data_IF_810596882787
#
_entry.id   IF_810596882787
#
_cell.length_a   1.000
_cell.length_b   1.000
_cell.length_c   1.000
_cell.angle_alpha   90.00
_cell.angle_beta   90.00
_cell.angle_gamma   90.00
#
_symmetry.space_group_name_H-M   'P 1'
#
loop_
_entity.id
_entity.type
_entity.pdbx_description
1 polymer ?
#
# COMPACT_ATOMS: atom_id res chain seq x y z
N UNK A 1 78.57 -12.96 68.48
CA UNK A 1 79.14 -13.91 68.09
C UNK A 1 79.77 -13.54 66.86
N UNK A 2 80.96 -13.02 67.32
CA UNK A 2 82.48 -12.68 67.25
C UNK A 2 82.75 -12.10 65.46
N UNK A 3 83.45 -10.80 65.70
CA UNK A 3 84.97 -10.79 65.42
C UNK A 3 85.17 -11.28 63.77
N UNK A 4 85.90 -9.91 63.87
CA UNK A 4 86.73 -8.83 63.84
C UNK A 4 87.71 -8.69 62.51
N UNK A 5 87.96 -7.33 62.37
CA UNK A 5 89.60 -6.79 62.32
C UNK A 5 90.03 -6.95 61.01
N UNK A 6 91.33 -6.36 60.43
CA UNK A 6 91.62 -5.47 61.03
C UNK A 6 92.90 -4.87 59.88
N UNK A 7 92.92 -3.91 59.65
CA UNK A 7 94.44 -2.93 59.92
C UNK A 7 95.34 -2.93 59.19
N UNK A 8 96.03 -2.01 58.39
CA UNK A 8 96.06 -1.36 58.04
C UNK A 8 97.66 -1.27 57.32
N UNK A 9 97.90 0.12 57.12
CA UNK A 9 99.07 0.99 56.95
C UNK A 9 99.91 1.03 55.87
N UNK A 10 99.80 2.58 55.55
CA UNK A 10 101.24 3.02 55.50
C UNK A 10 102.33 2.83 54.72
N UNK A 11 102.76 3.82 53.62
CA UNK A 11 103.52 5.06 53.90
C UNK A 11 103.83 5.46 52.04
N UNK A 12 103.87 7.15 52.40
CA UNK A 12 105.04 7.58 51.35
C UNK A 12 106.48 7.11 51.86
N UNK A 13 107.54 8.15 50.89
CA UNK A 13 108.01 9.18 50.82
C UNK A 13 108.24 9.56 49.29
N UNK A 14 108.41 10.73 49.22
CA UNK A 14 109.29 11.70 48.57
C UNK A 14 109.51 11.59 46.96
N UNK A 15 109.14 12.73 46.40
CA UNK A 15 109.95 13.78 45.71
C UNK A 15 111.41 13.83 44.36
N UNK A 16 111.57 13.96 43.63
CA UNK A 16 112.54 14.71 42.67
C UNK A 16 111.90 15.28 41.58
N UNK A 17 112.60 16.67 41.82
CA UNK A 17 112.14 17.78 40.76
C UNK A 17 112.67 18.38 39.40
N UNK A 18 112.54 18.30 38.61
CA UNK A 18 112.71 19.09 37.39
C UNK A 18 113.05 18.61 36.05
N UNK A 19 113.29 19.14 34.58
CA UNK A 19 112.87 20.84 34.17
C UNK A 19 111.99 20.74 33.52
N UNK A 20 111.64 22.30 33.27
CA UNK A 20 111.21 22.64 32.36
C UNK A 20 111.50 23.15 31.04
N UNK A 21 110.70 22.30 30.05
CA UNK A 21 110.77 23.07 28.36
C UNK A 21 109.59 23.82 27.61
N UNK A 22 109.58 24.19 26.39
CA UNK A 22 108.47 25.73 26.49
C UNK A 22 107.39 24.99 25.99
N UNK A 23 106.18 25.94 25.58
CA UNK A 23 104.85 26.13 25.61
C UNK A 23 105.57 25.96 23.69
N UNK A 24 104.38 25.61 22.74
CA UNK A 24 103.96 26.01 21.79
C UNK A 24 102.93 27.15 21.25
N UNK A 25 103.07 28.19 20.64
CA UNK A 25 102.32 28.97 20.85
C UNK A 25 100.61 28.59 19.96
N UNK A 26 99.35 28.35 19.54
CA UNK A 26 98.44 27.61 19.43
C UNK A 26 98.15 28.36 17.82
N UNK A 27 97.71 26.79 16.68
CA UNK A 27 97.60 27.48 15.76
C UNK A 27 96.67 28.21 15.20
N UNK A 28 96.68 28.80 15.00
CA UNK A 28 95.13 29.75 14.30
C UNK A 28 94.04 28.63 13.70
N UNK A 29 94.33 27.66 12.82
CA UNK A 29 94.16 26.82 12.58
C UNK A 29 92.87 25.67 13.54
N UNK A 30 92.64 25.54 14.96
CA UNK A 30 92.10 24.99 15.86
C UNK A 30 91.06 25.70 15.98
N UNK A 31 90.82 27.12 15.91
CA UNK A 31 89.97 27.73 16.46
C UNK A 31 88.47 27.81 15.14
N UNK A 32 89.29 27.61 13.86
CA UNK A 32 87.88 27.18 12.94
C UNK A 32 87.10 25.89 13.11
N UNK A 33 88.42 24.86 13.59
CA UNK A 33 87.58 23.40 13.69
C UNK A 33 86.31 23.64 14.87
N UNK A 34 86.51 24.17 15.92
CA UNK A 34 86.06 24.44 17.07
C UNK A 34 85.21 25.70 16.35
N UNK A 35 84.69 26.24 16.03
CA UNK A 35 83.46 27.41 15.48
C UNK A 35 82.62 26.18 14.10
N UNK A 36 83.19 25.11 13.67
CA UNK A 36 82.62 24.49 12.83
C UNK A 36 81.72 23.72 13.67
N UNK A 37 82.25 22.80 14.77
CA UNK A 37 81.59 21.71 15.55
C UNK A 37 80.53 22.84 16.17
N UNK A 38 80.43 23.36 16.65
CA UNK A 38 79.90 24.49 17.11
C UNK A 38 78.24 24.82 16.04
N UNK A 39 78.92 25.09 14.88
CA UNK A 39 77.96 25.49 14.12
C UNK A 39 76.83 24.35 13.44
N UNK A 40 77.91 23.07 13.46
CA UNK A 40 76.93 21.97 12.99
C UNK A 40 75.99 21.62 14.14
N UNK A 41 76.57 21.38 15.66
CA UNK A 41 75.59 21.30 16.71
C UNK A 41 74.09 22.15 17.17
N UNK A 42 74.46 23.63 16.52
CA UNK A 42 73.49 25.02 16.46
C UNK A 42 72.60 24.08 15.32
N UNK A 43 72.99 24.02 14.47
CA UNK A 43 72.04 23.79 12.95
C UNK A 43 71.81 22.43 13.23
N UNK A 44 72.47 21.35 14.21
CA UNK A 44 71.73 19.77 14.40
C UNK A 44 70.54 20.06 15.68
N UNK A 45 71.24 20.51 16.10
CA UNK A 45 70.04 21.14 17.65
C UNK A 45 68.60 21.57 17.33
N UNK A 46 69.06 22.87 16.51
CA UNK A 46 67.77 23.28 16.03
C UNK A 46 67.11 22.67 14.81
N UNK A 47 67.73 22.07 14.04
CA UNK A 47 67.15 21.14 13.57
C UNK A 47 65.88 19.84 14.23
N UNK A 48 66.99 19.59 14.87
CA UNK A 48 66.33 18.65 15.85
C UNK A 48 64.67 19.38 16.98
N UNK A 49 64.89 20.42 17.30
CA UNK A 49 63.90 21.14 17.85
C UNK A 49 62.86 21.25 16.60
N UNK A 50 63.19 21.85 16.10
CA UNK A 50 62.36 22.01 14.71
C UNK A 50 61.74 21.11 13.95
N UNK A 51 62.01 19.92 13.93
CA UNK A 51 61.68 17.97 13.54
C UNK A 51 61.18 17.33 15.02
N UNK A 52 61.05 17.78 15.89
CA UNK A 52 60.61 17.32 17.17
C UNK A 52 59.25 17.30 17.52
N UNK A 53 58.31 16.17 16.99
CA UNK A 53 56.46 16.63 17.17
C UNK A 53 56.63 17.21 18.70
N UNK A 54 55.71 18.45 18.54
CA UNK A 54 55.34 19.31 19.67
C UNK A 54 54.23 18.13 20.40
N UNK A 55 54.43 17.86 21.63
CA UNK A 55 53.40 17.10 22.30
C UNK A 55 51.76 17.76 22.61
N UNK A 56 51.18 17.29 21.45
CA UNK A 56 50.07 17.04 21.05
C UNK A 56 49.30 17.54 22.17
N UNK A 57 48.83 18.95 22.21
CA UNK A 57 47.97 19.27 23.83
C UNK A 57 46.73 18.01 23.77
N UNK A 58 46.90 17.30 24.64
CA UNK A 58 45.71 16.38 24.57
C UNK A 58 45.30 15.94 26.19
N UNK A 59 43.79 16.02 26.08
CA UNK A 59 43.21 15.87 27.44
C UNK A 59 42.85 14.51 27.11
N UNK A 60 43.88 13.84 28.83
CA UNK A 60 43.40 11.99 28.89
C UNK A 60 42.65 12.07 29.66
N UNK A 61 41.72 11.19 29.52
CA UNK A 61 40.85 10.50 30.45
C UNK A 61 40.30 9.20 30.45
N UNK A 62 40.29 8.35 31.50
CA UNK A 62 39.95 7.26 31.82
C UNK A 62 38.33 6.85 31.77
N UNK A 63 37.75 5.62 31.25
CA UNK A 63 36.63 5.55 31.27
C UNK A 63 36.50 3.67 31.26
N UNK A 64 35.26 3.70 30.14
CA UNK A 64 34.84 2.22 29.81
C UNK A 64 33.96 2.34 28.97
N UNK A 65 34.20 0.49 28.18
CA UNK A 65 33.62 0.88 26.67
C UNK A 65 32.38 0.33 27.25
N UNK A 66 31.48 1.21 26.46
CA UNK A 66 29.96 0.83 26.81
C UNK A 66 29.12 0.54 25.61
N UNK A 67 28.51 -0.11 25.23
CA UNK A 67 27.68 -0.45 23.80
C UNK A 67 25.78 -0.21 24.27
N UNK A 68 25.03 -0.27 22.55
CA UNK A 68 24.24 0.34 23.18
C UNK A 68 23.32 -0.79 23.15
N UNK A 69 22.62 -0.92 23.90
CA UNK A 69 21.76 -2.34 24.55
C UNK A 69 20.47 -1.91 24.05
N UNK A 70 19.81 -2.83 23.02
CA UNK A 70 18.54 -3.39 22.69
C UNK A 70 17.68 -3.90 23.30
N UNK A 71 16.44 -3.93 24.44
CA UNK A 71 15.89 -4.89 24.64
C UNK A 71 14.82 -5.16 23.77
N UNK A 72 14.65 -6.85 23.61
CA UNK A 72 14.30 -7.79 22.94
C UNK A 72 12.91 -7.85 23.90
N UNK A 73 11.96 -7.68 23.10
CA UNK A 73 10.34 -7.90 23.81
C UNK A 73 9.31 -8.46 22.83
N UNK A 74 7.97 -9.37 23.64
CA UNK A 74 7.51 -9.81 22.85
C UNK A 74 5.97 -8.76 22.87
N UNK A 75 5.20 -8.52 21.67
CA UNK A 75 4.36 -7.94 21.35
C UNK A 75 2.75 -8.47 22.05
N UNK A 76 3.18 -10.05 21.92
CA UNK A 76 1.85 -10.96 22.48
C UNK A 76 1.77 -11.58 24.03
N UNK A 77 1.01 -11.83 24.59
CA UNK A 77 0.80 -12.27 25.73
C UNK A 77 1.25 -14.18 25.44
N UNK A 78 1.63 -14.82 25.94
CA UNK A 78 1.88 -16.72 25.65
C UNK A 78 2.93 -16.88 26.70
N UNK A 79 2.87 -18.05 26.47
CA UNK A 79 3.86 -19.77 26.91
C UNK A 79 5.25 -19.94 26.40
N UNK A 80 6.43 -19.50 26.23
CA UNK A 80 7.01 -19.57 25.47
C UNK A 80 7.53 -20.96 25.37
N UNK A 81 7.00 -21.44 23.91
CA UNK A 81 7.79 -22.85 23.84
C UNK A 81 9.13 -22.66 23.40
N UNK A 82 9.78 -22.15 22.70
CA UNK A 82 11.17 -22.34 22.50
C UNK A 82 12.19 -21.20 22.82
N UNK A 83 13.53 -21.27 22.59
CA UNK A 83 14.36 -20.01 23.21
C UNK A 83 15.25 -21.01 22.12
N UNK A 84 15.74 -20.35 20.85
CA UNK A 84 16.86 -20.68 19.96
C UNK A 84 18.41 -20.00 20.31
N UNK A 85 18.56 -18.87 21.36
CA UNK A 85 19.63 -18.32 21.31
C UNK A 85 19.87 -18.43 22.61
N UNK A 86 21.33 -18.42 23.16
CA UNK A 86 21.59 -18.59 24.70
C UNK A 86 22.72 -17.57 24.84
N UNK A 87 22.95 -16.54 26.19
CA UNK A 87 23.94 -15.70 26.57
C UNK A 87 25.29 -16.15 25.62
N UNK A 88 25.77 -14.87 25.17
CA UNK A 88 26.98 -15.05 24.38
C UNK A 88 26.66 -15.16 23.18
N UNK A 89 25.71 -15.34 22.50
CA UNK A 89 25.18 -15.92 21.09
C UNK A 89 25.35 -14.66 20.18
N UNK A 90 25.92 -14.85 19.02
CA UNK A 90 25.98 -13.74 18.20
C UNK A 90 24.86 -14.04 17.27
N UNK A 91 23.90 -12.82 17.04
CA UNK A 91 22.47 -13.10 16.17
C UNK A 91 22.37 -12.07 15.23
N UNK A 92 21.93 -12.39 14.13
CA UNK A 92 21.52 -11.39 12.58
C UNK A 92 20.26 -10.87 12.93
N UNK A 93 19.85 -9.40 11.98
CA UNK A 93 18.69 -9.37 12.45
C UNK A 93 17.53 -9.81 11.54
N UNK A 94 16.44 -10.12 12.08
CA UNK A 94 15.21 -10.99 11.55
C UNK A 94 15.71 -12.54 12.36
N UNK A 95 16.46 -12.96 12.90
CA UNK A 95 16.88 -14.10 13.46
C UNK A 95 15.89 -14.52 14.34
N UNK A 96 15.25 -15.54 14.30
CA UNK A 96 14.16 -16.00 15.11
C UNK A 96 14.81 -16.25 16.35
N UNK A 97 14.68 -15.72 17.74
CA UNK A 97 15.19 -16.01 19.35
C UNK A 97 14.37 -16.47 20.17
N UNK A 98 12.73 -16.05 19.69
CA UNK A 98 11.88 -16.73 20.94
C UNK A 98 10.67 -17.28 20.22
N UNK A 99 10.54 -18.23 20.16
CA UNK A 99 8.88 -18.60 19.88
C UNK A 99 7.97 -18.98 21.00
N UNK A 100 6.99 -18.13 21.03
CA UNK A 100 5.58 -18.69 21.89
C UNK A 100 4.63 -19.82 21.53
N UNK A 101 4.30 -19.90 22.33
CA UNK A 101 3.04 -20.98 22.07
C UNK A 101 1.79 -20.38 20.88
N UNK A 102 1.72 -21.05 19.89
CA UNK A 102 0.64 -20.60 18.84
C UNK A 102 -0.56 -21.42 18.26
N UNK A 103 -0.71 -22.29 18.99
CA UNK A 103 -1.49 -23.53 19.04
C UNK A 103 -3.29 -23.12 18.47
N UNK A 104 -3.32 -22.19 20.04
CA UNK A 104 -4.55 -21.68 19.72
C UNK A 104 -4.92 -20.17 19.36
N UNK A 105 -4.12 -19.26 18.67
CA UNK A 105 -4.07 -18.55 17.24
C UNK A 105 -3.79 -18.86 16.03
N UNK A 106 -3.41 -20.24 15.71
CA UNK A 106 -3.37 -21.01 14.67
C UNK A 106 -4.43 -21.58 14.36
N UNK A 107 -5.30 -21.86 15.47
CA UNK A 107 -6.55 -22.45 15.28
C UNK A 107 -7.91 -21.42 15.05
N UNK A 108 -7.70 -20.28 15.67
CA UNK A 108 -8.47 -19.30 15.30
C UNK A 108 -8.73 -18.38 14.01
N UNK A 109 -7.03 -18.73 13.61
CA UNK A 109 -6.87 -17.92 11.88
C UNK A 109 -7.15 -19.03 11.37
N UNK A 110 -7.29 -20.40 11.40
CA UNK A 110 -7.83 -21.26 10.45
C UNK A 110 -9.69 -21.11 9.95
N UNK A 111 -10.01 -20.94 11.28
CA UNK A 111 -11.97 -20.36 11.52
C UNK A 111 -11.72 -19.31 11.22
N UNK A 112 -10.85 -17.96 11.06
CA UNK A 112 -11.10 -16.95 10.57
C UNK A 112 -11.16 -17.24 8.94
N UNK A 113 -9.85 -17.61 8.27
CA UNK A 113 -9.82 -18.52 7.09
C UNK A 113 -11.19 -18.75 6.26
N UNK A 114 -11.85 -20.42 7.15
CA UNK A 114 -12.56 -20.49 6.66
C UNK A 114 -14.32 -19.70 6.65
N UNK A 115 -14.42 -18.97 7.38
CA UNK A 115 -15.16 -17.62 7.58
C UNK A 115 -15.08 -16.86 6.46
N UNK A 116 -13.63 -16.24 5.59
CA UNK A 116 -13.16 -15.88 5.06
C UNK A 116 -14.22 -16.54 3.56
N UNK A 117 -13.69 -18.00 3.80
CA UNK A 117 -14.29 -18.40 2.19
C UNK A 117 -15.78 -18.83 2.68
N UNK A 118 -16.54 -18.85 3.55
CA UNK A 118 -17.83 -18.55 3.16
C UNK A 118 -18.61 -17.39 2.64
N UNK A 119 -17.51 -16.51 3.19
CA UNK A 119 -17.88 -15.11 2.80
C UNK A 119 -18.16 -14.65 0.95
N UNK A 120 -17.19 -14.90 0.68
CA UNK A 120 -16.72 -15.16 -1.00
C UNK A 120 -17.73 -15.97 -1.41
N UNK A 121 -18.28 -17.31 -0.78
CA UNK A 121 -19.37 -17.77 -1.82
C UNK A 121 -20.30 -17.31 -1.19
N UNK A 122 -20.45 -16.68 -0.74
CA UNK A 122 -21.97 -15.83 -0.48
C UNK A 122 -21.93 -14.56 -1.29
N UNK A 123 -20.61 -14.10 -2.02
CA UNK A 123 -20.29 -12.88 -2.81
C UNK A 123 -20.75 -13.51 -4.26
N UNK A 124 -19.87 -15.05 -4.67
CA UNK A 124 -19.87 -15.46 -5.92
C UNK A 124 -21.60 -15.72 -5.99
N UNK A 125 -22.56 -16.36 -5.60
CA UNK A 125 -23.61 -16.38 -5.23
C UNK A 125 -24.27 -15.56 -5.67
N UNK A 126 -24.51 -13.93 -5.51
CA UNK A 126 -25.37 -13.01 -5.24
C UNK A 126 -24.51 -12.50 -6.82
N UNK A 127 -23.47 -12.42 -6.93
CA UNK A 127 -23.18 -12.50 -8.41
C UNK A 127 -23.88 -13.45 -9.41
N UNK A 128 -23.73 -14.83 -9.23
CA UNK A 128 -24.83 -15.73 -10.32
C UNK A 128 -25.85 -15.46 -10.37
N UNK A 129 -26.50 -14.82 -8.79
CA UNK A 129 -28.26 -14.08 -9.25
C UNK A 129 -28.23 -13.04 -10.06
N UNK A 130 -27.43 -11.96 -10.18
CA UNK A 130 -27.53 -11.29 -10.72
C UNK A 130 -27.66 -11.37 -12.15
N UNK A 131 -26.38 -12.55 -12.64
CA UNK A 131 -26.21 -12.94 -14.00
C UNK A 131 -27.56 -13.42 -14.05
N UNK A 132 -28.53 -14.61 -13.95
CA UNK A 132 -29.19 -14.84 -13.80
C UNK A 132 -30.99 -14.17 -14.37
N UNK A 133 -30.83 -13.35 -13.33
CA UNK A 133 -31.58 -11.58 -13.95
C UNK A 133 -31.51 -11.08 -14.91
N UNK A 134 -30.35 -11.08 -15.51
CA UNK A 134 -29.67 -10.09 -16.65
C UNK A 134 -30.01 -10.91 -17.86
N UNK A 135 -29.71 -12.46 -17.94
CA UNK A 135 -30.44 -13.32 -18.83
C UNK A 135 -31.51 -13.23 -19.03
N UNK A 136 -32.78 -12.85 -17.86
CA UNK A 136 -34.19 -13.06 -17.65
C UNK A 136 -34.57 -11.80 -18.40
N UNK A 137 -33.97 -10.94 -17.96
CA UNK A 137 -34.34 -9.25 -18.45
C UNK A 137 -33.73 -9.49 -20.22
N UNK A 138 -32.77 -10.06 -20.87
CA UNK A 138 -32.65 -9.98 -22.03
C UNK A 138 -33.84 -10.99 -22.88
N UNK A 139 -34.18 -12.41 -22.32
CA UNK A 139 -35.24 -13.01 -22.75
C UNK A 139 -36.49 -12.30 -23.01
N UNK A 140 -37.08 -11.59 -21.96
CA UNK A 140 -37.89 -10.72 -22.11
C UNK A 140 -37.82 -9.59 -22.91
N UNK A 141 -36.65 -8.85 -22.95
CA UNK A 141 -36.38 -7.77 -24.07
C UNK A 141 -37.19 -8.38 -25.81
N UNK A 142 -36.33 -9.71 -25.65
CA UNK A 142 -36.52 -10.33 -26.92
C UNK A 142 -38.17 -10.60 -27.25
N UNK A 143 -38.66 -11.24 -26.28
CA UNK A 143 -40.31 -11.54 -26.46
C UNK A 143 -40.96 -9.91 -27.01
N UNK A 144 -40.28 -8.89 -25.83
CA UNK A 144 -41.45 -7.53 -26.03
C UNK A 144 -40.83 -6.97 -27.62
N UNK A 145 -39.94 -7.48 -28.29
CA UNK A 145 -39.34 -7.35 -29.67
C UNK A 145 -40.64 -8.00 -30.68
N UNK A 146 -40.46 -9.06 -30.65
CA UNK A 146 -41.69 -9.92 -31.05
C UNK A 146 -42.46 -9.71 -30.70
N UNK A 147 -43.23 -9.41 -29.48
CA UNK A 147 -44.94 -9.05 -29.86
C UNK A 147 -44.99 -7.88 -30.54
N UNK A 148 -44.16 -6.54 -29.75
CA UNK A 148 -44.00 -5.51 -30.94
C UNK A 148 -44.19 -5.69 -32.38
N UNK A 149 -43.14 -6.70 -32.91
CA UNK A 149 -43.22 -7.04 -34.61
C UNK A 149 -44.77 -7.39 -34.71
N UNK A 150 -45.38 -8.72 -34.27
CA UNK A 150 -46.64 -9.15 -34.15
C UNK A 150 -47.52 -8.58 -34.35
N UNK A 151 -47.48 -7.31 -33.20
CA UNK A 151 -48.58 -6.50 -33.16
C UNK A 151 -48.83 -5.43 -34.23
N UNK A 152 -47.59 -4.74 -34.72
CA UNK A 152 -46.93 -3.91 -35.34
C UNK A 152 -47.73 -4.63 -37.08
N UNK A 153 -47.54 -5.95 -36.90
CA UNK A 153 -48.00 -6.03 -38.31
C UNK A 153 -49.48 -6.70 -38.34
N UNK A 154 -49.85 -7.19 -37.00
CA UNK A 154 -51.26 -7.45 -37.55
C UNK A 154 -52.21 -5.85 -37.64
N UNK A 155 -51.55 -5.22 -36.86
CA UNK A 155 -52.77 -3.60 -37.24
C UNK A 155 -52.33 -3.19 -39.14
N UNK A 156 -51.20 -3.50 -39.53
CA UNK A 156 -50.86 -2.93 -40.89
C UNK A 156 -51.80 -3.81 -41.93
N UNK A 157 -51.76 -5.42 -41.44
CA UNK A 157 -52.67 -6.45 -42.06
C UNK A 157 -54.00 -6.04 -42.00
N UNK A 158 -54.50 -5.45 -40.50
CA UNK A 158 -55.99 -4.91 -41.00
C UNK A 158 -56.18 -3.34 -41.10
N UNK A 159 -54.83 -2.64 -41.55
CA UNK A 159 -55.45 -1.33 -41.81
C UNK A 159 -55.28 -1.78 -43.71
N UNK A 160 -54.66 -2.45 -44.07
CA UNK A 160 -54.93 -3.02 -45.56
C UNK A 160 -55.90 -3.35 -45.72
N UNK A 161 -56.79 -4.68 -44.94
CA UNK A 161 -57.90 -4.77 -45.20
C UNK A 161 -59.23 -3.44 -45.29
N UNK A 162 -59.26 -2.96 -44.17
CA UNK A 162 -59.74 -1.32 -44.31
C UNK A 162 -60.04 -0.76 -45.38
N UNK A 163 -58.50 -0.23 -46.19
CA UNK A 163 -58.36 0.11 -47.12
C UNK A 163 -58.93 -0.83 -48.70
N UNK A 164 -58.73 -1.99 -48.89
CA UNK A 164 -59.23 -3.02 -49.64
C UNK A 164 -60.79 -2.64 -49.84
N UNK A 165 -61.66 -2.82 -48.24
CA UNK A 165 -62.90 -2.86 -48.28
C UNK A 165 -63.56 -1.13 -48.82
N UNK A 166 -63.04 0.13 -48.80
CA UNK A 166 -63.07 1.28 -48.50
C UNK A 166 -62.91 1.59 -50.61
N UNK A 167 -62.05 1.26 -51.09
CA UNK A 167 -61.31 0.98 -52.44
C UNK A 167 -62.87 0.37 -53.15
N UNK A 168 -63.02 -1.10 -52.73
CA UNK A 168 -64.44 -1.87 -53.06
C UNK A 168 -65.57 -0.85 -52.92
N UNK A 169 -65.83 -0.28 -51.47
CA UNK A 169 -67.35 0.73 -51.85
C UNK A 169 -67.31 1.84 -52.40
N UNK A 170 -66.06 2.29 -52.88
CA UNK A 170 -66.06 3.47 -53.92
C UNK A 170 -66.22 3.22 -55.12
N UNK A 171 -65.98 2.09 -55.48
CA UNK A 171 -66.46 1.10 -57.30
C UNK A 171 -67.55 0.96 -57.05
N UNK A 172 -68.65 0.18 -55.82
CA UNK A 172 -69.62 0.04 -55.92
C UNK A 172 -70.27 1.50 -56.13
N UNK A 173 -69.91 2.33 -55.33
CA UNK A 173 -71.07 4.18 -55.15
C UNK A 173 -70.61 4.21 -56.65
N UNK A 174 -69.57 4.33 -57.56
CA UNK A 174 -69.26 4.56 -58.69
C UNK A 174 -70.21 4.00 -59.85
N UNK A 175 -70.73 2.35 -59.42
CA UNK A 175 -71.60 1.55 -60.07
C UNK A 175 -72.95 2.08 -60.11
N UNK A 176 -73.19 2.39 -58.91
CA UNK A 176 -74.33 3.49 -58.50
C UNK A 176 -74.81 4.31 -59.10
N UNK A 177 -73.56 5.09 -59.41
CA UNK A 177 -73.93 6.90 -60.28
C UNK A 177 -73.91 6.22 -61.67
N UNK A 178 -73.42 5.43 -62.20
CA UNK A 178 -73.74 4.74 -63.72
C UNK A 178 -75.32 4.79 -63.73
N UNK A 179 -75.41 3.34 -62.58
CA UNK A 179 -76.79 2.63 -63.58
C UNK A 179 -77.85 4.03 -62.66
N UNK A 180 -77.60 5.04 -62.39
CA UNK A 180 -78.53 6.25 -62.21
C UNK A 180 -78.46 7.00 -63.37
N UNK A 181 -77.78 7.33 -63.95
CA UNK A 181 -77.29 8.05 -65.49
C UNK A 181 -78.24 7.15 -66.11
N UNK A 182 -77.86 5.48 -66.16
CA UNK A 182 -78.81 5.09 -67.47
C UNK A 182 -80.67 4.90 -67.41
N UNK A 183 -80.70 4.95 -66.06
CA UNK A 183 -82.09 5.10 -65.39
C UNK A 183 -82.90 6.66 -65.66
N UNK A 184 -82.18 7.74 -65.73
CA UNK A 184 -82.21 9.02 -65.84
C UNK A 184 -82.69 8.96 -67.61
N UNK A 185 -81.72 8.34 -68.48
CA UNK A 185 -82.05 8.02 -69.78
C UNK A 185 -83.08 7.92 -70.22
N UNK A 186 -83.11 6.13 -69.40
CA UNK A 186 -84.42 5.41 -69.80
C UNK A 186 -85.72 6.14 -69.13
N UNK A 187 -85.72 6.94 -68.45
CA UNK A 187 -86.58 8.09 -67.79
C UNK A 187 -87.21 8.79 -69.12
N UNK A 188 -85.93 9.40 -69.39
CA UNK A 188 -86.24 10.95 -70.66
C UNK A 188 -86.79 10.21 -71.88
N UNK A 189 -86.34 8.75 -71.94
CA UNK A 189 -87.11 8.60 -73.84
C UNK A 189 -87.98 7.48 -73.16
N UNK A 190 -88.67 7.14 -72.31
CA UNK A 190 -90.06 6.47 -71.97
C UNK A 190 -91.17 8.21 -71.89
N UNK A 191 -90.92 8.98 -71.31
CA UNK A 191 -91.76 10.49 -70.82
C UNK A 191 -91.76 10.63 -72.61
N UNK A 192 -90.68 10.58 -73.64
CA UNK A 192 -90.80 11.13 -74.61
C UNK A 192 -91.77 10.06 -76.17
N UNK A 193 -91.48 8.93 -75.59
CA UNK A 193 -92.43 7.60 -76.40
C UNK A 193 -93.68 7.82 -75.85
N UNK A 194 -93.54 7.83 -74.62
CA UNK A 194 -95.36 8.10 -73.81
C UNK A 194 -95.87 9.08 -74.73
N UNK A 195 -95.57 10.65 -74.69
CA UNK A 195 -95.91 11.57 -75.00
C UNK A 195 -96.26 11.92 -76.29
N UNK A 196 -95.55 10.85 -77.75
CA UNK A 196 -95.28 11.00 -78.65
C UNK A 196 -96.36 10.00 -79.22
N UNK A 197 -97.00 8.82 -78.67
CA UNK A 197 -97.92 7.83 -78.31
C UNK A 197 -99.43 8.24 -78.25
N UNK A 198 -99.04 9.23 -77.26
CA UNK A 198 -100.37 9.86 -77.06
C UNK A 198 -101.04 11.10 -78.03
N UNK A 199 -100.26 11.59 -79.07
CA UNK A 199 -100.25 12.48 -79.43
C UNK A 199 -100.14 11.73 -81.33
N UNK A 200 -100.33 10.32 -81.27
CA UNK A 200 -100.62 9.54 -82.32
C UNK A 200 -99.18 9.67 -83.48
N UNK A 201 -98.17 10.20 -82.85
CA UNK A 201 -97.33 10.20 -83.34
C UNK A 201 -95.94 9.23 -83.55
N UNK A 202 -96.19 7.77 -82.50
CA UNK A 202 -95.53 7.18 -82.61
C UNK A 202 -96.17 5.91 -82.15
N UNK A 203 -96.15 4.86 -82.05
CA UNK A 203 -96.86 3.27 -81.67
C UNK A 203 -96.62 2.76 -80.14
N UNK A 204 -97.76 2.65 -79.46
CA UNK A 204 -98.09 1.85 -78.43
C UNK A 204 -96.81 0.91 -78.11
N UNK A 205 -96.45 0.13 -79.08
CA UNK A 205 -95.32 -0.80 -78.58
C UNK A 205 -93.93 -0.18 -78.19
N UNK A 206 -93.64 1.06 -78.66
CA UNK A 206 -92.74 1.64 -78.96
C UNK A 206 -92.94 2.31 -77.17
N UNK A 207 -93.92 3.01 -76.69
CA UNK A 207 -93.94 3.43 -75.23
C UNK A 207 -93.60 1.88 -74.39
N UNK A 208 -94.29 1.23 -74.53
CA UNK A 208 -94.48 0.27 -73.90
C UNK A 208 -92.31 -1.00 -73.75
N UNK A 209 -92.30 -0.73 -74.79
CA UNK A 209 -90.91 -0.91 -74.90
C UNK A 209 -90.19 -0.12 -73.45
N UNK A 210 -89.98 1.22 -74.02
CA UNK A 210 -89.60 2.42 -73.56
C UNK A 210 -90.18 2.04 -71.93
N UNK A 211 -91.05 1.94 -71.53
CA UNK A 211 -91.52 1.72 -69.78
C UNK A 211 -90.74 0.30 -69.52
N UNK A 212 -90.44 -0.71 -70.10
CA UNK A 212 -90.24 -1.69 -69.83
C UNK A 212 -88.22 -1.65 -69.70
N UNK A 213 -87.89 -0.85 -70.57
CA UNK A 213 -86.34 -0.75 -70.31
C UNK A 213 -86.24 0.67 -69.10
N UNK A 214 -87.27 1.23 -68.58
CA UNK A 214 -87.25 2.24 -67.79
C UNK A 214 -87.18 1.37 -66.03
N UNK A 215 -88.10 0.39 -66.38
CA UNK A 215 -88.16 -0.65 -64.88
C UNK A 215 -86.75 -1.61 -64.84
N UNK A 216 -86.49 -1.69 -66.36
CA UNK A 216 -85.09 -3.00 -66.12
C UNK A 216 -84.18 -1.63 -65.62
N UNK A 217 -83.62 -0.58 -65.77
CA UNK A 217 -82.77 0.31 -65.49
C UNK A 217 -83.32 0.43 -63.72
N UNK A 218 -84.51 0.49 -63.55
CA UNK A 218 -84.56 1.07 -61.91
C UNK A 218 -84.27 0.05 -61.21
N UNK A 219 -84.58 -1.83 -61.66
CA UNK A 219 -84.02 -2.87 -61.25
C UNK A 219 -82.28 -3.05 -60.86
N UNK A 220 -81.68 -2.53 -61.99
CA UNK A 220 -80.21 -2.49 -61.86
C UNK A 220 -79.93 -1.46 -60.75
N UNK A 221 -80.28 -0.47 -60.59
CA UNK A 221 -80.28 1.10 -59.80
C UNK A 221 -80.46 0.16 -58.08
N UNK A 222 -81.67 -0.48 -58.07
CA UNK A 222 -82.01 -0.93 -56.81
C UNK A 222 -80.92 -2.37 -56.67
N UNK A 223 -80.66 -3.09 -57.49
CA UNK A 223 -79.28 -4.22 -57.46
C UNK A 223 -78.42 -3.81 -57.12
N UNK A 224 -77.63 -2.15 -57.63
CA UNK A 224 -76.10 -1.51 -57.59
C UNK A 224 -76.47 -1.29 -55.62
N UNK A 225 -77.57 -0.55 -55.28
CA UNK A 225 -77.68 -0.08 -54.46
C UNK A 225 -77.25 -1.25 -53.11
N UNK A 226 -77.89 -2.45 -53.42
CA UNK A 226 -77.82 -3.09 -52.68
C UNK A 226 -76.25 -3.71 -52.64
N UNK A 227 -75.46 -3.44 -54.03
CA UNK A 227 -74.23 -4.17 -53.75
C UNK A 227 -73.17 -3.12 -52.34
N UNK A 228 -74.07 -1.52 -52.69
CA UNK A 228 -73.22 -0.59 -51.97
C UNK A 228 -73.46 -0.70 -50.29
N UNK A 229 -74.58 -0.90 -49.94
CA UNK A 229 -75.02 -1.68 -48.72
C UNK A 229 -74.04 -3.07 -48.08
N UNK A 230 -73.63 -3.97 -48.91
CA UNK A 230 -73.10 -5.17 -48.92
C UNK A 230 -71.44 -4.65 -48.71
N UNK A 231 -71.17 -3.59 -49.79
CA UNK A 231 -69.78 -3.05 -49.29
C UNK A 231 -69.59 -2.58 -48.01
N UNK A 232 -69.91 -1.40 -47.70
CA UNK A 232 -70.74 -0.90 -46.76
C UNK A 232 -70.23 -1.70 -45.10
N UNK A 233 -70.88 -2.73 -45.15
CA UNK A 233 -70.92 -3.82 -43.83
C UNK A 233 -69.55 -4.47 -44.29
N UNK A 234 -68.87 -4.87 -45.19
CA UNK A 234 -67.73 -5.47 -45.29
C UNK A 234 -66.54 -3.99 -45.00
N UNK A 235 -66.53 -2.91 -44.88
CA UNK A 235 -65.88 -1.66 -44.28
C UNK A 235 -65.98 -1.92 -42.85
N UNK A 236 -67.63 -2.15 -42.13
CA UNK A 236 -67.62 -2.37 -40.96
C UNK A 236 -66.90 -3.36 -40.25
N UNK A 237 -66.52 -4.90 -40.79
CA UNK A 237 -66.67 -5.89 -40.63
C UNK A 237 -64.70 -5.68 -40.52
N UNK A 238 -64.20 -4.79 -41.48
CA UNK A 238 -62.89 -4.82 -41.14
C UNK A 238 -61.87 -3.65 -40.64
N UNK A 239 -63.14 -2.49 -40.19
CA UNK A 239 -62.74 -1.99 -39.47
C UNK A 239 -63.10 -2.47 -37.63
N UNK A 240 -63.69 -3.11 -37.67
CA UNK A 240 -63.65 -4.12 -36.38
C UNK A 240 -62.69 -5.07 -35.88
N UNK A 241 -62.16 -5.53 -37.30
CA UNK A 241 -60.95 -6.18 -36.98
C UNK A 241 -59.69 -5.82 -36.75
N UNK A 242 -59.73 -3.79 -37.38
CA UNK A 242 -58.68 -3.24 -36.98
C UNK A 242 -58.60 -2.72 -35.33
N UNK A 243 -59.57 -2.86 -34.97
CA UNK A 243 -59.93 -2.25 -33.84
C UNK A 243 -59.19 -3.75 -32.95
N UNK A 244 -59.85 -4.69 -33.42
CA UNK A 244 -59.38 -5.81 -32.52
C UNK A 244 -57.74 -6.14 -32.53
N UNK A 245 -56.99 -5.85 -34.09
CA UNK A 245 -56.05 -5.80 -33.78
C UNK A 245 -54.98 -4.69 -32.94
N UNK A 246 -55.58 -3.40 -32.92
CA UNK A 246 -55.17 -2.28 -32.00
C UNK A 246 -55.40 -2.25 -30.27
N UNK A 247 -56.61 -3.63 -29.91
CA UNK A 247 -56.42 -4.05 -28.71
C UNK A 247 -55.31 -4.96 -27.98
N UNK A 248 -54.53 -5.56 -28.76
CA UNK A 248 -53.08 -6.22 -28.65
C UNK A 248 -52.09 -5.64 -28.43
N UNK A 249 -52.41 -4.05 -28.55
CA UNK A 249 -50.94 -3.38 -28.20
C UNK A 249 -50.56 -3.27 -27.06
N UNK A 250 -51.83 -3.95 -26.00
CA UNK A 250 -51.59 -3.88 -24.61
C UNK A 250 -50.63 -5.03 -24.13
N UNK A 251 -50.52 -5.99 -25.24
CA UNK A 251 -49.22 -7.24 -25.46
C UNK A 251 -47.75 -6.94 -24.81
N UNK A 252 -47.05 -5.55 -25.90
CA UNK A 252 -46.18 -5.40 -25.53
C UNK A 252 -45.77 -4.53 -24.05
N UNK A 253 -46.79 -3.54 -23.82
CA UNK A 253 -47.35 -2.57 -22.62
C UNK A 253 -46.45 -3.80 -21.21
N UNK A 254 -47.54 -4.72 -21.60
CA UNK A 254 -47.38 -5.87 -20.34
C UNK A 254 -45.45 -6.59 -20.64
N UNK A 255 -45.13 -6.78 -21.27
CA UNK A 255 -43.71 -7.38 -21.39
C UNK A 255 -43.09 -6.18 -20.79
N UNK A 256 -43.11 -4.66 -21.16
CA UNK A 256 -42.49 -4.19 -20.72
C UNK A 256 -42.34 -3.55 -19.07
N UNK A 257 -43.76 -3.67 -18.56
CA UNK A 257 -43.48 -4.22 -16.93
C UNK A 257 -42.87 -5.13 -16.96
N UNK A 258 -42.91 -6.14 -17.03
CA UNK A 258 -42.49 -7.31 -16.87
C UNK A 258 -40.41 -6.90 -17.07
N UNK A 259 -40.24 -6.66 -17.80
CA UNK A 259 -38.99 -5.91 -18.10
C UNK A 259 -38.44 -5.73 -16.68
N UNK A 260 -39.30 -3.76 -16.49
CA UNK A 260 -38.84 -3.49 -15.25
C UNK A 260 -38.98 -3.87 -13.75
N UNK A 261 -40.25 -4.71 -13.87
CA UNK A 261 -39.87 -5.38 -12.76
C UNK A 261 -38.56 -6.65 -12.14
N UNK A 262 -38.12 -7.12 -13.27
CA UNK A 262 -37.03 -7.81 -13.42
C UNK A 262 -35.77 -6.61 -13.22
N UNK A 263 -35.62 -5.85 -13.80
CA UNK A 263 -35.13 -5.02 -13.53
C UNK A 263 -35.08 -4.15 -11.39
N UNK A 264 -35.85 -3.91 -11.54
CA UNK A 264 -36.03 -3.66 -9.62
C UNK A 264 -35.40 -4.67 -9.05
N UNK A 265 -35.68 -5.77 -9.27
CA UNK A 265 -35.28 -7.50 -8.77
C UNK A 265 -33.38 -7.34 -9.21
N UNK A 266 -33.28 -7.14 -10.06
CA UNK A 266 -31.45 -7.21 -10.60
C UNK A 266 -30.84 -6.29 -9.81
N UNK A 267 -31.42 -4.71 -9.50
CA UNK A 267 -31.17 -3.94 -8.90
C UNK A 267 -31.02 -4.21 -7.58
N UNK A 268 -32.28 -4.60 -6.95
CA UNK A 268 -32.21 -5.17 -5.52
C UNK A 268 -31.08 -6.17 -5.15
N UNK A 269 -30.76 -6.95 -6.09
CA UNK A 269 -29.65 -8.65 -6.05
C UNK A 269 -28.46 -7.72 -5.87
N UNK A 270 -28.29 -6.26 -6.46
CA UNK A 270 -27.03 -5.17 -7.01
C UNK A 270 -26.72 -5.06 -4.82
N UNK A 271 -27.71 -4.38 -4.48
CA UNK A 271 -27.40 -4.36 -3.46
C UNK A 271 -27.32 -5.62 -2.47
N UNK A 272 -27.52 -6.73 -2.66
CA UNK A 272 -27.34 -7.67 -1.74
C UNK A 272 -26.24 -8.28 -1.84
N UNK A 273 -25.46 -8.07 -3.13
CA UNK A 273 -24.20 -8.24 -3.72
C UNK A 273 -22.78 -7.29 -3.12
N UNK A 274 -23.51 -6.04 -3.04
CA UNK A 274 -23.16 -5.16 -2.31
C UNK A 274 -22.60 -5.11 -1.06
N UNK A 275 -23.55 -5.47 0.09
CA UNK A 275 -23.85 -6.24 1.15
C UNK A 275 -22.62 -7.55 1.07
N UNK A 276 -22.90 -8.47 0.79
CA UNK A 276 -22.04 -9.58 0.34
C UNK A 276 -20.47 -9.26 0.16
N UNK A 277 -19.94 -8.15 -0.39
CA UNK A 277 -18.66 -7.59 -0.64
C UNK A 277 -17.85 -7.44 1.03
N UNK A 278 -18.82 -6.31 1.42
CA UNK A 278 -18.72 -5.58 2.32
C UNK A 278 -18.52 -6.95 3.70
N UNK A 279 -18.93 -8.03 3.36
CA UNK A 279 -18.57 -9.45 4.35
C UNK A 279 -17.63 -9.64 4.41
N UNK A 280 -17.09 -10.18 3.20
CA UNK A 280 -15.50 -10.58 2.72
C UNK A 280 -14.86 -9.36 2.84
N UNK A 281 -15.05 -8.30 2.89
CA UNK A 281 -14.01 -7.07 3.32
C UNK A 281 -13.82 -6.86 4.91
N UNK A 282 -15.06 -7.51 5.41
CA UNK A 282 -14.70 -7.39 7.11
C UNK A 282 -14.27 -9.05 7.68
N UNK A 283 -14.33 -10.01 6.74
CA UNK A 283 -14.01 -11.15 7.11
C UNK A 283 -11.97 -11.29 6.95
N UNK A 284 -11.99 -10.88 5.60
CA UNK A 284 -10.58 -10.63 5.24
C UNK A 284 -9.85 -9.93 6.28
N UNK A 285 -10.26 -8.56 6.77
CA UNK A 285 -9.74 -7.66 7.73
C UNK A 285 -9.22 -8.65 9.48
N UNK A 286 -10.61 -9.44 9.55
CA UNK A 286 -10.32 -10.15 10.81
C UNK A 286 -9.69 -11.37 10.54
N UNK A 287 -9.26 -12.06 9.32
CA UNK A 287 -8.01 -12.93 9.51
C UNK A 287 -6.71 -12.19 9.21
N UNK A 288 -6.48 -11.23 8.89
CA UNK A 288 -5.17 -10.21 8.91
C UNK A 288 -4.93 -9.72 9.97
N UNK A 289 -6.22 -9.24 11.09
CA UNK A 289 -5.68 -9.55 12.48
C UNK A 289 -5.35 -10.65 13.31
N UNK A 290 -5.48 -11.83 13.12
CA UNK A 290 -5.44 -12.97 13.86
C UNK A 290 -4.11 -12.97 13.01
N UNK A 291 -3.95 -12.87 11.55
CA UNK A 291 -2.56 -13.37 11.17
C UNK A 291 -1.89 -12.41 12.42
N UNK A 292 -1.51 -11.47 12.14
CA UNK A 292 -0.49 -10.07 12.62
C UNK A 292 -0.51 -10.45 14.18
N UNK A 293 -1.22 -11.04 14.95
CA UNK A 293 -1.42 -11.69 16.49
C UNK A 293 -0.75 -12.79 16.16
N UNK A 294 -0.43 -13.39 15.79
CA UNK A 294 0.55 -14.83 15.09
C UNK A 294 1.33 -14.50 14.93
N UNK A 295 1.55 -13.87 14.24
CA UNK A 295 3.55 -12.88 13.74
C UNK A 295 4.00 -12.36 15.30
N UNK A 296 2.93 -11.59 15.56
CA UNK A 296 3.74 -11.03 17.54
C UNK A 296 4.22 -11.84 18.27
N UNK A 297 3.86 -13.17 18.07
CA UNK A 297 3.88 -14.94 18.68
C UNK A 297 5.96 -15.11 18.28
N UNK A 298 6.44 -14.76 17.28
CA UNK A 298 7.68 -14.99 16.94
C UNK A 298 8.34 -13.82 16.99
N UNK A 299 9.58 -13.55 17.83
CA UNK A 299 10.01 -12.75 18.38
C UNK A 299 11.62 -12.60 17.82
N UNK A 300 11.75 -11.78 16.91
CA UNK A 300 13.14 -11.73 15.66
C UNK A 300 14.05 -10.51 16.11
N UNK A 301 15.21 -10.63 16.12
CA UNK A 301 16.34 -9.85 16.59
C UNK A 301 16.47 -8.68 15.71
N UNK A 302 16.25 -7.26 16.34
CA UNK A 302 15.78 -6.25 15.37
C UNK A 302 17.13 -5.47 14.79
N UNK A 303 18.23 -6.11 15.56
CA UNK A 303 19.71 -5.71 15.03
C UNK A 303 20.43 -6.73 15.16
N UNK A 304 21.57 -6.74 14.40
CA UNK A 304 23.43 -7.41 14.62
C UNK A 304 23.78 -7.56 15.80
N UNK A 305 24.11 -8.43 16.95
CA UNK A 305 24.74 -8.35 17.99
C UNK A 305 25.23 -9.74 18.04
N UNK A 306 25.32 -9.32 19.84
CA UNK A 306 25.55 -10.20 20.70
C UNK A 306 24.12 -10.45 22.15
N UNK A 307 23.49 -11.79 22.46
CA UNK A 307 22.93 -12.13 23.46
C UNK A 307 23.79 -11.46 24.46
N UNK A 308 23.32 -10.74 25.49
CA UNK A 308 24.05 -9.97 26.79
C UNK A 308 23.24 -10.70 28.09
N UNK A 309 21.71 -10.76 28.06
CA UNK A 309 20.98 -11.26 28.88
C UNK A 309 20.08 -12.26 28.74
N UNK A 310 19.35 -13.28 28.55
CA UNK A 310 18.36 -13.65 28.87
C UNK A 310 17.16 -14.25 30.03
N UNK A 311 16.72 -13.38 29.80
CA UNK A 311 15.45 -13.29 31.00
C UNK A 311 14.22 -14.63 31.07
N UNK A 312 13.99 -15.31 30.28
CA UNK A 312 13.37 -16.42 29.83
C UNK A 312 13.81 -17.94 29.31
N UNK A 313 12.95 -18.66 29.72
CA UNK A 313 13.37 -19.43 29.58
C UNK A 313 11.86 -20.54 29.03
N UNK A 314 12.02 -21.43 28.27
CA UNK A 314 10.95 -22.44 27.79
C UNK A 314 9.89 -23.15 28.53
N UNK A 315 8.74 -22.65 28.51
CA UNK A 315 7.32 -22.98 29.80
C UNK A 315 6.91 -21.53 30.75
N UNK A 316 7.91 -20.74 30.34
CA UNK A 316 7.78 -19.60 31.12
C UNK A 316 6.57 -18.72 30.42
N UNK A 317 5.61 -17.90 30.91
CA UNK A 317 4.45 -17.02 30.72
C UNK A 317 4.73 -15.79 30.51
N UNK A 318 5.08 -14.95 29.49
CA UNK A 318 5.42 -13.86 29.47
C UNK A 318 4.13 -13.07 28.63
N UNK A 319 4.25 -11.73 29.10
CA UNK A 319 3.40 -10.28 29.39
C UNK A 319 4.20 -9.44 27.80
N UNK A 320 3.44 -8.91 27.16
CA UNK A 320 3.70 -7.32 26.54
C UNK A 320 4.90 -6.50 27.11
N UNK A 321 5.71 -6.12 26.26
CA UNK A 321 6.87 -5.19 27.01
C UNK A 321 7.54 -5.75 27.72
N UNK A 322 7.25 -6.77 28.14
CA UNK A 322 8.51 -7.12 29.13
C UNK A 322 9.90 -7.93 28.23
N UNK A 323 10.97 -6.96 28.92
CA UNK A 323 12.11 -8.02 28.28
C UNK A 323 12.41 -8.69 28.65
N UNK A 324 12.51 -10.08 27.42
CA UNK A 324 12.93 -10.82 27.35
C UNK A 324 14.27 -11.56 26.88
N UNK A 325 15.26 -10.84 26.14
CA UNK A 325 16.56 -10.56 25.59
C UNK A 325 17.12 -8.88 25.76
N UNK A 326 18.60 -9.23 25.87
CA UNK A 326 18.55 -7.96 25.56
C UNK A 326 20.30 -8.43 24.06
N UNK A 327 20.69 -7.29 23.42
CA UNK A 327 21.35 -7.31 22.67
C UNK A 327 22.06 -6.31 22.23
N UNK A 328 23.37 -6.65 22.42
CA UNK A 328 24.64 -5.26 22.17
C UNK A 328 25.08 -5.49 20.30
N UNK A 329 25.07 -4.51 19.61
CA UNK A 329 25.65 -4.63 18.60
C UNK A 329 27.89 -3.82 18.61
N UNK A 330 28.24 -5.23 18.88
CA UNK A 330 29.75 -4.86 19.08
C UNK A 330 30.14 -3.88 17.55
N UNK A 331 29.80 -3.65 16.73
CA UNK A 331 29.90 -2.70 15.78
C UNK A 331 29.93 -1.18 16.11
N UNK A 332 28.64 -0.82 17.02
CA UNK A 332 28.51 0.26 17.36
C UNK A 332 28.49 0.45 19.20
N UNK A 333 29.69 0.36 19.25
CA UNK A 333 30.55 0.77 21.04
C UNK A 333 30.76 2.35 21.30
N UNK A 334 30.51 2.74 22.44
CA UNK A 334 31.62 3.95 22.23
C UNK A 334 32.24 3.88 23.81
N UNK A 335 32.95 4.62 23.91
CA UNK A 335 33.91 5.03 25.67
C UNK A 335 32.96 6.05 25.70
N UNK A 336 32.70 5.52 27.41
CA UNK A 336 32.14 6.52 28.26
C UNK A 336 33.54 6.89 29.37
N UNK A 337 34.16 8.27 29.21
CA UNK A 337 35.03 8.51 30.28
C UNK A 337 34.82 9.80 30.59
N UNK A 338 35.74 9.66 31.99
CA UNK A 338 35.30 11.33 32.60
C UNK A 338 36.22 12.25 32.63
N UNK A 339 36.08 13.19 32.98
CA UNK A 339 37.07 14.69 33.05
C UNK A 339 36.76 15.60 33.98
N UNK A 340 37.45 15.73 34.79
CA UNK A 340 37.34 16.96 35.60
C UNK A 340 36.63 17.88 35.11
N UNK A 341 36.20 18.97 35.89
CA UNK A 341 35.28 20.32 35.49
C UNK A 341 36.22 21.33 34.96
N UNK A 342 37.56 21.13 35.58
CA UNK A 342 38.39 22.03 34.97
C UNK A 342 39.03 22.06 34.02
N UNK A 343 38.39 21.22 33.14
CA UNK A 343 39.02 21.05 31.61
C UNK A 343 38.01 20.99 30.17
N UNK A 344 36.95 20.87 31.14
CA UNK A 344 35.77 20.78 30.43
C UNK A 344 35.54 21.76 29.41
N UNK A 345 36.22 22.66 29.51
CA UNK A 345 35.52 24.47 28.84
C UNK A 345 36.54 24.03 27.78
N UNK A 346 37.29 23.00 27.51
CA UNK A 346 38.40 23.02 25.99
C UNK A 346 37.66 21.99 25.59
N UNK A 347 36.91 21.83 25.36
CA UNK A 347 36.03 20.11 25.11
C UNK A 347 35.00 20.83 24.26
N UNK A 348 34.58 20.28 22.85
CA UNK A 348 33.61 20.11 21.98
C UNK A 348 33.16 18.99 21.47
N UNK A 349 31.64 18.79 21.44
CA UNK A 349 31.35 17.90 20.46
C UNK A 349 32.33 18.13 19.10
N UNK A 350 32.47 16.71 18.09
CA UNK A 350 33.31 16.83 16.98
C UNK A 350 34.83 16.60 17.13
N UNK A 351 34.80 16.87 18.17
CA UNK A 351 36.70 16.46 18.70
C UNK A 351 37.13 15.31 18.43
N UNK A 352 38.30 14.97 17.51
CA UNK A 352 38.71 13.83 17.52
C UNK A 352 39.33 13.19 18.82
N UNK A 353 39.81 12.17 18.99
CA UNK A 353 39.82 11.32 19.95
C UNK A 353 40.72 9.89 19.80
N UNK A 354 41.56 9.96 20.86
CA UNK A 354 42.03 8.23 20.06
C UNK A 354 41.80 7.48 21.67
N UNK A 355 41.13 6.10 21.15
CA UNK A 355 40.82 5.13 22.29
C UNK A 355 41.91 4.50 22.24
N UNK A 356 42.53 4.05 23.74
CA UNK A 356 43.37 2.81 23.91
C UNK A 356 42.70 1.81 24.97
N UNK A 357 42.70 0.32 24.40
CA UNK A 357 42.04 -0.58 25.09
C UNK A 357 42.87 -1.05 26.46
N UNK A 358 42.55 -1.94 27.64
CA UNK A 358 43.32 -2.14 28.21
C UNK A 358 44.57 -3.31 27.77
N UNK A 359 44.62 -3.82 27.02
CA UNK A 359 45.15 -4.83 26.43
C UNK A 359 46.00 -4.51 25.27
N UNK A 360 46.18 -2.64 25.39
CA UNK A 360 47.69 -2.31 24.90
C UNK A 360 48.13 -1.50 25.46
N UNK A 361 48.99 -1.94 26.67
CA UNK A 361 49.49 -0.92 27.53
C UNK A 361 51.01 0.00 27.26
N UNK A 362 51.15 -0.24 25.73
CA UNK A 362 52.01 0.84 25.11
C UNK A 362 51.63 1.57 24.25
N UNK A 363 50.05 1.56 24.33
CA UNK A 363 49.11 2.84 23.46
C UNK A 363 49.98 3.05 22.30
N UNK A 364 49.67 1.59 21.31
CA UNK A 364 50.62 1.27 20.09
C UNK A 364 49.12 1.26 19.03
N UNK A 365 48.39 0.96 19.06
CA UNK A 365 47.25 0.69 17.98
C UNK A 365 45.94 1.81 18.90
N UNK A 366 45.92 2.75 18.76
CA UNK A 366 44.65 3.63 19.28
C UNK A 366 43.81 3.39 18.39
N UNK A 367 42.38 2.99 19.31
CA UNK A 367 41.00 2.85 18.27
C UNK A 367 40.44 4.48 17.49
N UNK A 368 40.53 5.16 16.52
CA UNK A 368 39.87 6.31 16.32
C UNK A 368 38.33 6.50 16.46
N UNK A 369 38.28 7.39 17.51
CA UNK A 369 36.81 8.05 18.25
C UNK A 369 36.64 9.36 17.72
N UNK A 370 35.37 9.92 17.81
CA UNK A 370 35.28 11.20 17.69
C UNK A 370 34.23 11.39 19.15
N UNK A 371 34.33 12.55 19.45
CA UNK A 371 33.34 13.01 20.81
C UNK A 371 32.57 13.58 20.14
N UNK A 372 31.31 12.43 20.46
CA UNK A 372 29.47 12.46 20.63
C UNK A 372 29.12 13.21 20.87
N UNK A 373 29.07 13.12 22.56
CA UNK A 373 28.26 13.90 23.70
C UNK A 373 29.00 14.39 24.77
N UNK A 374 28.74 15.43 25.39
CA UNK A 374 29.29 15.80 26.93
C UNK A 374 27.99 15.80 27.33
N UNK A 375 28.12 15.20 29.15
CA UNK A 375 26.92 15.48 29.96
C UNK A 375 26.84 17.03 30.40
N UNK A 376 25.48 17.35 30.34
CA UNK A 376 25.39 18.73 31.08
C UNK A 376 25.10 18.63 32.32
N UNK A 377 25.32 17.75 33.23
CA UNK A 377 25.53 18.02 34.47
C UNK A 377 26.65 17.05 35.06
N UNK A 378 27.50 18.06 35.83
CA UNK A 378 28.24 17.18 36.81
C UNK A 378 28.28 15.83 37.51
N UNK A 379 28.63 15.08 37.19
CA UNK A 379 28.42 13.58 37.88
C UNK A 379 29.45 13.78 39.46
N UNK A 380 29.78 12.82 40.23
CA UNK A 380 30.83 12.50 41.30
C UNK A 380 31.54 11.37 40.84
N UNK A 381 32.65 11.25 40.69
CA UNK A 381 33.32 10.19 41.07
C UNK A 381 32.91 8.69 41.50
N UNK A 382 32.44 7.46 41.19
CA UNK A 382 31.85 6.46 41.62
C UNK A 382 32.12 5.95 42.79
N UNK A 383 33.29 6.25 43.56
CA UNK A 383 34.37 5.93 44.54
C UNK A 383 33.93 6.10 45.91
N UNK A 384 33.94 5.38 46.67
CA UNK A 384 33.50 5.64 48.62
C UNK A 384 35.45 5.88 48.71
N UNK A 385 35.40 7.03 48.91
CA UNK A 385 36.75 7.66 49.60
C UNK A 385 36.59 7.90 50.80
N UNK A 386 37.39 7.31 51.71
CA UNK A 386 36.94 7.76 53.15
C UNK A 386 38.21 8.48 53.87
N UNK A 387 38.96 8.91 52.77
CA UNK A 387 40.05 9.60 53.47
C UNK A 387 40.30 11.03 52.83
N UNK A 388 40.48 12.36 53.54
CA UNK A 388 40.17 13.91 53.39
C UNK A 388 41.40 14.86 52.40
N UNK A 389 42.11 13.69 51.81
CA UNK A 389 42.74 14.08 50.67
C UNK A 389 42.46 13.79 49.31
N UNK A 390 41.27 13.04 49.27
CA UNK A 390 40.74 12.10 48.19
C UNK A 390 39.34 12.93 47.67
N UNK A 391 39.32 14.38 47.87
CA UNK A 391 38.04 15.14 47.48
C UNK A 391 37.37 14.55 46.35
N UNK A 392 36.14 13.95 46.26
CA UNK A 392 35.28 13.59 44.73
C UNK A 392 35.49 15.11 44.15
N UNK A 393 36.17 14.65 43.02
CA UNK A 393 36.18 15.83 41.49
C UNK A 393 34.70 15.89 41.13
N UNK A 394 34.18 16.78 40.70
CA UNK A 394 33.13 16.87 39.95
C UNK A 394 34.01 16.25 39.04
N UNK A 395 33.27 15.95 37.73
CA UNK A 395 33.51 15.21 37.04
C UNK A 395 32.37 15.23 36.09
N UNK A 396 32.55 15.21 34.33
CA UNK A 396 31.83 15.67 33.69
C UNK A 396 32.07 14.07 32.50
N UNK A 397 30.71 13.38 32.51
CA UNK A 397 31.20 12.81 31.45
C UNK A 397 30.80 12.74 30.06
N UNK A 398 32.53 12.06 29.42
CA UNK A 398 32.10 12.17 28.15
C UNK A 398 32.09 11.13 26.98
N UNK A 399 31.28 10.71 25.92
CA UNK A 399 30.47 10.10 25.16
C UNK A 399 31.87 9.84 23.75
N UNK A 400 32.66 9.00 23.77
CA UNK A 400 33.78 8.90 22.19
C UNK A 400 33.17 7.80 21.70
N UNK A 401 32.31 8.06 20.66
CA UNK A 401 32.25 7.16 19.32
C UNK A 401 33.11 6.78 19.03
N UNK A 402 33.78 4.89 19.02
CA UNK A 402 34.59 4.23 17.98
C UNK A 402 34.51 3.98 16.71
N UNK A 403 34.93 4.59 15.68
CA UNK A 403 34.55 4.65 14.23
C UNK A 403 34.67 2.79 13.89
N UNK A 404 35.89 2.29 14.39
CA UNK A 404 35.89 0.84 13.55
C UNK A 404 36.44 -0.17 15.09
N UNK A 405 35.17 -0.42 15.97
CA UNK A 405 35.45 -1.20 17.57
C UNK A 405 35.82 -2.29 16.84
N UNK A 406 36.20 -2.97 15.50
CA UNK A 406 37.14 -4.43 14.90
C UNK A 406 36.04 -5.40 15.66
N UNK A 407 34.81 -5.28 16.60
CA UNK A 407 34.48 -6.55 17.49
C UNK A 407 35.81 -6.88 18.74
N UNK A 408 36.78 -6.02 18.93
CA UNK A 408 37.92 -5.90 20.13
C UNK A 408 37.56 -5.35 21.16
N UNK A 409 36.77 -4.19 20.89
CA UNK A 409 36.10 -3.72 21.91
C UNK A 409 34.70 -3.88 23.05
N UNK A 410 35.19 -4.48 23.66
CA UNK A 410 33.45 -5.07 24.24
C UNK A 410 33.03 -4.19 25.64
N UNK A 411 32.00 -4.18 25.72
CA UNK A 411 31.14 -3.40 26.66
C UNK A 411 31.39 -4.04 28.04
N UNK A 412 32.33 -3.09 28.98
CA UNK A 412 32.70 -3.73 29.67
C UNK A 412 33.92 -3.44 30.60
N UNK A 413 34.56 -3.42 29.19
CA UNK A 413 36.07 -3.15 29.29
C UNK A 413 36.97 -1.80 29.48
N UNK A 414 38.11 -1.59 30.66
CA UNK A 414 38.39 -0.25 30.93
C UNK A 414 38.96 -0.07 29.76
N UNK A 415 39.12 1.42 29.39
CA UNK A 415 39.62 1.87 28.36
C UNK A 415 39.94 3.53 28.73
N UNK A 416 40.95 3.95 28.38
CA UNK A 416 41.80 5.31 27.80
C UNK A 416 41.76 6.03 27.02
N UNK A 417 41.80 7.12 26.70
CA UNK A 417 41.52 8.07 25.98
C UNK A 417 41.87 9.23 25.96
N UNK A 418 42.45 9.68 24.67
CA UNK A 418 43.44 11.47 24.00
C UNK A 418 42.61 12.09 23.60
N UNK A 419 41.47 12.63 23.83
CA UNK A 419 41.10 14.23 23.03
C UNK A 419 42.22 15.03 22.79
N UNK A 420 41.77 15.41 21.05
CA UNK A 420 43.10 16.10 20.99
C UNK A 420 42.78 17.38 20.75
N UNK A 421 43.09 18.27 21.21
CA UNK A 421 42.79 19.65 21.44
C UNK A 421 43.10 20.32 19.46
N UNK A 422 42.46 21.24 19.32
CA UNK A 422 42.67 22.26 18.28
C UNK A 422 43.67 23.03 18.61
N UNK A 423 45.23 22.87 17.25
CA UNK A 423 46.22 23.99 17.79
C UNK A 423 45.60 25.48 17.51
#
# INVERSE_FOLDING_TARGET
>A
MTQSTDSANASAPQSLEAPLSPKPKPSRRWLWLLAGTVAIAGIGGGAYWLLSPQPSSAIALSGRIEGYETDVSTQGAGRVEAVTVREGATVTKGQLLVRLDDEEIRSELTAATSQLEAAKQREAEARLQISVLESQIADAQLNLQQSEGDTEGKVAEAKALVATAQSVLSQEEARVKEAEALQAQAQVDRDRYVRLASLGAETQQRADLAQTALNTAQAAVASREAAVVAARRAVEIAQGKLTQAQTTTLNPDRQATNISRLQAQRDQARVALLGAQADVKTAEANRQLIQSKLNHLTVNSPINGVVTTRSVEPGTVVLPSRPLLRIVDLNQVYMRGFIPGGQIAQIRVGQPARVYLDNDPHHQNPLKATVTAIDAKASFTPENIYFQRDRVEQVFGVRLSIDQPGGFAKPGMPADAEILLPQ
#
